data_IF_535808843250
#
_entry.id   IF_535808843250
#
_cell.length_a   1.000
_cell.length_b   1.000
_cell.length_c   1.000
_cell.angle_alpha   90.00
_cell.angle_beta   90.00
_cell.angle_gamma   90.00
#
_symmetry.space_group_name_H-M   'P 1'
#
loop_
_entity.id
_entity.type
_entity.pdbx_description
1 polymer ?
#
# COMPACT_ATOMS: atom_id res chain seq x y z
N UNK A 1 7.84 1.31 -4.62
CA UNK A 1 8.07 0.46 -3.55
C UNK A 1 7.47 0.06 -2.56
N UNK A 2 6.57 -1.15 -2.71
CA UNK A 2 5.57 -1.92 -1.88
C UNK A 2 5.95 -2.06 -0.43
N UNK A 3 4.61 -2.22 0.20
CA UNK A 3 5.38 -3.21 1.66
C UNK A 3 5.25 -4.12 1.62
N UNK A 4 6.15 -4.95 2.10
CA UNK A 4 6.23 -6.39 2.46
C UNK A 4 5.99 -7.10 3.81
N UNK A 5 5.26 -7.26 4.29
CA UNK A 5 5.28 -8.09 4.84
C UNK A 5 5.91 -9.66 5.23
N UNK A 6 6.64 -9.16 6.19
CA UNK A 6 7.75 -10.44 6.24
C UNK A 6 7.50 -11.38 7.38
N UNK A 7 7.26 -12.82 7.17
CA UNK A 7 6.89 -13.83 8.33
C UNK A 7 7.66 -14.79 8.01
N UNK A 8 8.47 -15.77 8.84
CA UNK A 8 9.62 -16.65 9.20
C UNK A 8 8.47 -18.07 8.76
N UNK A 9 8.94 -18.72 8.03
CA UNK A 9 8.55 -19.91 7.84
C UNK A 9 9.45 -21.47 8.96
N UNK A 10 8.81 -21.99 9.33
CA UNK A 10 9.56 -23.24 10.16
C UNK A 10 10.77 -23.61 9.81
N UNK A 11 11.45 -23.43 8.31
CA UNK A 11 12.93 -23.54 8.07
C UNK A 11 13.60 -22.39 8.32
N UNK A 12 13.37 -21.53 8.69
CA UNK A 12 14.20 -19.93 9.08
C UNK A 12 14.07 -19.18 7.87
N UNK A 13 13.34 -19.43 6.34
CA UNK A 13 13.58 -18.86 5.22
C UNK A 13 12.86 -17.67 4.99
N UNK A 14 13.28 -16.61 5.06
CA UNK A 14 11.58 -15.49 5.26
C UNK A 14 10.61 -15.66 3.60
N UNK A 15 9.52 -15.49 4.00
CA UNK A 15 8.71 -15.52 2.89
C UNK A 15 7.80 -14.22 2.59
N UNK A 16 7.28 -13.87 1.54
CA UNK A 16 6.71 -12.58 1.29
C UNK A 16 4.80 -13.06 0.93
N UNK A 17 4.42 -12.23 2.06
CA UNK A 17 2.98 -12.37 1.99
C UNK A 17 2.07 -11.87 1.10
N UNK A 18 1.19 -12.41 0.78
CA UNK A 18 0.30 -11.70 0.11
C UNK A 18 -1.05 -11.29 0.92
N UNK A 19 -1.35 -10.15 -0.13
CA UNK A 19 -2.48 -9.23 0.32
C UNK A 19 -3.73 -10.46 0.19
N UNK A 20 -5.46 -9.86 0.37
CA UNK A 20 -6.60 -10.53 0.38
C UNK A 20 -6.79 -10.51 -1.18
N UNK A 21 -6.22 -9.48 -2.33
CA UNK A 21 -6.15 -10.07 -3.26
C UNK A 21 -5.11 -10.60 -4.29
N UNK A 22 -4.39 -11.27 -3.29
CA UNK A 22 -2.95 -12.27 -3.76
C UNK A 22 -1.79 -11.40 -3.93
N UNK A 23 -1.95 -10.07 -4.14
CA UNK A 23 -0.72 -9.22 -4.67
C UNK A 23 0.40 -8.96 -3.47
N UNK A 24 1.87 -9.52 -4.18
CA UNK A 24 3.11 -9.60 -3.45
C UNK A 24 3.79 -8.47 -3.32
N UNK A 25 3.52 -6.96 -4.10
CA UNK A 25 3.45 -6.26 -4.51
C UNK A 25 2.69 -5.16 -4.31
N UNK A 26 2.05 -4.80 -3.16
CA UNK A 26 1.23 -3.73 -2.71
C UNK A 26 1.31 -2.50 -2.88
N UNK A 27 0.55 -1.45 -3.38
CA UNK A 27 1.10 -0.17 -3.64
C UNK A 27 0.99 0.74 -2.54
N UNK A 28 2.16 1.67 -2.15
CA UNK A 28 2.06 2.35 -1.13
C UNK A 28 1.13 3.83 -1.60
N UNK A 29 -0.14 3.68 -1.26
CA UNK A 29 -1.40 4.91 -1.92
C UNK A 29 -2.59 4.28 -0.66
N UNK A 30 -2.74 5.52 -0.33
CA UNK A 30 -3.94 5.76 1.11
C UNK A 30 -5.14 6.41 0.14
N UNK A 31 -6.49 6.46 0.35
CA UNK A 31 -7.33 7.11 -0.18
C UNK A 31 -8.32 7.21 0.68
N UNK A 32 -8.97 8.16 1.21
CA UNK A 32 -10.41 8.43 2.01
C UNK A 32 -11.29 8.70 0.79
N UNK A 33 -12.44 7.68 0.72
CA UNK A 33 -13.86 8.05 0.29
C UNK A 33 -14.87 7.72 0.75
N UNK A 34 -15.98 8.92 1.31
CA UNK A 34 -17.05 8.64 2.36
C UNK A 34 -16.78 8.34 3.59
N UNK A 35 -15.66 8.75 3.82
CA UNK A 35 -15.37 8.40 5.39
C UNK A 35 -14.51 7.07 5.75
N UNK A 36 -14.38 6.06 4.58
CA UNK A 36 -13.71 4.97 4.66
C UNK A 36 -12.49 4.87 4.29
N UNK A 37 -11.53 4.31 4.81
CA UNK A 37 -10.04 4.70 4.19
C UNK A 37 -9.42 3.42 3.37
N UNK A 38 -9.15 3.46 2.05
CA UNK A 38 -8.53 2.53 1.11
C UNK A 38 -7.78 2.47 0.84
N UNK A 39 -6.60 1.03 0.99
CA UNK A 39 -5.01 1.30 0.55
C UNK A 39 -4.52 0.23 -0.37
N UNK A 40 -3.21 0.51 -0.82
CA UNK A 40 -2.86 -0.49 -2.37
C UNK A 40 -3.47 -0.44 -3.63
N UNK A 41 -3.83 -1.67 -4.37
CA UNK A 41 -4.36 -1.58 -5.41
C UNK A 41 -5.76 -0.70 -5.38
N UNK A 42 -6.72 -0.75 -4.20
CA UNK A 42 -7.80 -0.40 -4.74
C UNK A 42 -7.72 1.20 -4.10
N UNK A 43 -6.49 1.53 -3.18
CA UNK A 43 -6.77 3.39 -3.32
C UNK A 43 -5.83 3.96 -4.46
N UNK A 44 -5.36 3.26 -5.21
CA UNK A 44 -4.22 3.26 -6.51
C UNK A 44 -5.08 3.52 -7.38
N UNK A 45 -6.43 2.38 -8.08
CA UNK A 45 -7.14 3.32 -8.59
C UNK A 45 -8.32 4.75 -8.44
N UNK A 46 -8.20 5.17 -7.34
CA UNK A 46 -8.66 6.65 -7.13
C UNK A 46 -8.36 7.82 -7.67
N UNK A 47 -6.77 7.33 -7.70
CA UNK A 47 -5.54 8.41 -8.11
C UNK A 47 -6.75 9.99 -9.24
N UNK A 48 -7.53 8.67 -10.28
CA UNK A 48 -7.75 9.91 -11.14
C UNK A 48 -9.43 10.16 -10.81
N UNK A 49 -10.17 9.63 -10.10
CA UNK A 49 -11.42 10.25 -10.09
C UNK A 49 -11.32 10.57 -8.42
N UNK A 50 -10.87 10.45 -7.86
CA UNK A 50 -10.61 11.47 -6.53
C UNK A 50 -9.47 11.87 -6.23
N UNK A 51 -8.06 12.42 -6.95
CA UNK A 51 -7.42 12.81 -6.16
C UNK A 51 -6.49 13.86 -5.68
N UNK A 52 -7.91 14.39 -4.83
CA UNK A 52 -7.47 15.53 -3.65
C UNK A 52 -7.49 14.65 -2.30
N UNK A 53 -8.15 13.40 -2.30
CA UNK A 53 -8.55 12.37 -1.43
C UNK A 53 -7.37 11.60 -1.41
N UNK A 54 -6.95 11.29 -2.12
CA UNK A 54 -5.74 10.28 -2.76
C UNK A 54 -4.10 10.44 -2.67
N UNK A 55 -3.41 9.98 -1.74
CA UNK A 55 -1.80 10.49 -1.37
C UNK A 55 -1.32 8.67 -2.39
N UNK A 56 -0.45 9.30 -2.72
CA UNK A 56 0.40 8.54 -3.72
C UNK A 56 2.20 9.12 -3.52
N UNK A 57 3.43 7.98 -3.51
CA UNK A 57 4.33 8.74 -3.12
C UNK A 57 4.94 9.31 -2.43
N UNK A 58 4.57 9.49 -1.49
CA UNK A 58 4.35 10.19 -0.27
C UNK A 58 6.12 9.63 0.61
N UNK A 59 6.76 8.13 0.09
CA UNK A 59 7.39 8.31 1.46
C UNK A 59 9.08 8.69 0.79
N UNK A 60 8.50 9.71 -0.47
CA UNK A 60 9.96 10.27 -0.59
C UNK A 60 9.81 11.46 -0.07
N UNK A 61 8.91 12.24 0.60
CA UNK A 61 8.48 13.36 1.09
C UNK A 61 8.36 13.34 2.57
N UNK A 62 8.68 12.44 3.52
CA UNK A 62 8.67 11.77 5.14
C UNK A 62 10.42 12.45 5.22
N UNK A 63 10.16 13.09 5.96
CA UNK A 63 11.64 14.26 7.30
C UNK A 63 12.15 14.79 5.91
N UNK A 64 11.38 15.14 5.10
CA UNK A 64 12.40 16.53 4.60
C UNK A 64 11.62 18.07 4.85
N UNK A 65 12.38 18.90 5.73
CA UNK A 65 11.85 20.36 5.88
C UNK A 65 11.81 21.12 4.95
#
# INVERSE_FOLDING_TARGET
MGLLKRQRSDEGKPQVIANEEGDRHIPSVLSYVGGEEYHGTQAKAQLVRNPKNTVAYFRDYLGKE
#
